data_IF_753297922057
#
_entry.id   IF_753297922057
#
_cell.length_a   1.000
_cell.length_b   1.000
_cell.length_c   1.000
_cell.angle_alpha   90.00
_cell.angle_beta   90.00
_cell.angle_gamma   90.00
#
_symmetry.space_group_name_H-M   'P 1'
#
loop_
_entity.id
_entity.type
_entity.pdbx_description
1 polymer ?
#
# COMPACT_ATOMS: atom_id res chain seq x y z
N UNK A 1 -5.86 9.94 11.00
CA UNK A 1 -6.49 10.68 10.15
C UNK A 1 -6.34 12.30 10.40
N UNK A 2 -7.22 12.83 9.58
CA UNK A 2 -6.91 14.34 9.18
C UNK A 2 -6.83 15.28 10.16
N UNK A 3 -7.52 14.82 11.31
CA UNK A 3 -7.41 15.48 12.90
C UNK A 3 -6.53 14.97 13.53
N UNK A 4 -5.78 13.62 13.52
CA UNK A 4 -4.51 13.58 14.25
C UNK A 4 -3.68 14.20 14.06
N UNK A 5 -3.29 14.90 15.42
CA UNK A 5 -2.04 16.01 15.45
C UNK A 5 -0.73 15.21 15.36
N UNK A 6 0.09 16.33 14.33
CA UNK A 6 1.83 15.86 13.79
C UNK A 6 2.39 14.94 15.01
N UNK A 7 2.56 15.51 16.39
CA UNK A 7 3.03 14.99 17.43
C UNK A 7 2.89 13.63 17.73
N UNK A 8 1.63 13.39 17.39
CA UNK A 8 0.96 11.94 17.31
C UNK A 8 0.86 11.31 16.26
N UNK A 9 1.05 11.30 15.34
CA UNK A 9 1.75 10.57 13.92
C UNK A 9 3.40 10.47 14.06
N UNK A 10 3.97 11.34 14.76
CA UNK A 10 5.21 11.29 14.03
C UNK A 10 5.39 9.96 15.33
N UNK A 11 4.79 10.05 16.47
CA UNK A 11 5.41 8.71 17.42
C UNK A 11 4.67 7.39 16.68
N UNK A 12 3.49 7.66 16.17
CA UNK A 12 2.80 5.83 15.47
C UNK A 12 3.85 5.95 14.85
N UNK A 13 4.50 6.61 14.06
CA UNK A 13 5.53 6.14 12.75
C UNK A 13 6.65 5.47 13.35
N UNK A 14 6.78 6.27 14.45
CA UNK A 14 8.30 6.04 15.37
C UNK A 14 8.34 4.66 15.63
N UNK A 15 7.10 3.93 16.59
CA UNK A 15 6.38 2.75 16.97
C UNK A 15 6.20 2.00 15.79
N UNK A 16 5.82 2.76 15.27
CA UNK A 16 5.94 1.55 13.67
C UNK A 16 6.99 0.92 13.21
N UNK A 17 8.40 1.80 13.04
CA UNK A 17 9.73 1.62 12.68
C UNK A 17 10.30 0.78 13.37
N UNK A 18 10.07 1.09 15.07
CA UNK A 18 10.89 0.06 15.72
C UNK A 18 10.19 -1.19 16.27
N UNK A 19 9.05 -1.23 15.44
CA UNK A 19 8.35 -2.78 15.37
C UNK A 19 7.34 -3.14 16.94
N UNK A 20 7.39 -1.66 17.26
CA UNK A 20 6.02 -1.91 18.51
C UNK A 20 4.92 -1.81 17.99
N UNK A 21 4.22 -1.49 17.04
CA UNK A 21 3.19 -1.54 16.30
C UNK A 21 3.01 -2.15 14.81
N UNK A 22 2.87 -3.59 14.85
CA UNK A 22 2.81 -4.16 13.79
C UNK A 22 1.65 -3.95 12.71
N UNK A 23 1.17 -2.92 12.66
CA UNK A 23 -0.26 -2.62 11.65
C UNK A 23 -0.30 -1.05 12.30
N UNK A 24 -0.49 -0.42 10.51
CA UNK A 24 -0.19 1.23 10.87
C UNK A 24 -1.77 1.43 9.90
N UNK A 25 -2.47 1.55 10.26
CA UNK A 25 -3.84 2.00 8.95
C UNK A 25 -3.58 4.33 8.92
N UNK A 26 -3.30 4.45 7.83
CA UNK A 26 -3.15 5.27 7.25
C UNK A 26 -4.17 5.73 6.21
N UNK A 27 -4.87 7.21 6.28
CA UNK A 27 -6.14 7.61 5.36
C UNK A 27 -4.96 8.75 4.28
N UNK A 28 -6.26 8.79 3.42
CA UNK A 28 -5.73 9.53 2.02
C UNK A 28 -5.16 10.79 2.68
N UNK A 29 -5.53 11.75 3.72
CA UNK A 29 -4.68 12.92 3.82
C UNK A 29 -3.48 12.38 4.31
N UNK A 30 -2.89 11.09 5.21
CA UNK A 30 -1.73 10.99 4.94
C UNK A 30 -0.53 10.75 3.48
N UNK A 31 -1.36 10.64 2.67
CA UNK A 31 -0.68 10.78 1.39
C UNK A 31 0.34 12.07 1.11
N UNK A 32 1.55 11.90 1.12
CA UNK A 32 2.42 12.57 -0.25
C UNK A 32 3.98 13.29 1.17
N UNK A 33 4.20 13.12 2.35
CA UNK A 33 5.67 13.60 2.96
C UNK A 33 6.22 12.20 3.83
N UNK A 34 5.64 10.88 4.62
CA UNK A 34 6.08 10.28 4.99
C UNK A 34 6.79 9.43 4.64
N UNK A 35 8.24 9.23 4.64
CA UNK A 35 8.87 8.07 4.42
C UNK A 35 8.21 6.81 5.12
N UNK A 36 7.14 5.87 4.60
CA UNK A 36 6.52 4.57 5.08
C UNK A 36 7.85 3.84 5.82
N UNK A 37 8.19 3.66 6.67
CA UNK A 37 9.05 2.68 7.49
C UNK A 37 9.01 1.55 7.05
N UNK A 38 9.99 0.81 6.68
CA UNK A 38 10.37 -0.64 6.54
C UNK A 38 9.08 -2.00 6.02
N UNK A 39 8.24 -1.26 5.80
CA UNK A 39 6.86 -2.81 5.08
C UNK A 39 7.02 -3.50 4.53
N UNK A 40 7.29 -5.03 5.01
CA UNK A 40 7.02 -6.06 3.96
C UNK A 40 5.73 -6.16 3.16
N UNK A 41 5.08 -5.62 3.52
CA UNK A 41 3.48 -5.82 3.26
C UNK A 41 2.86 -4.46 3.07
N UNK A 42 2.34 -4.39 2.55
CA UNK A 42 1.39 -3.13 2.03
C UNK A 42 0.23 -2.94 1.44
N UNK A 43 -1.19 -2.54 1.86
CA UNK A 43 -2.42 -3.49 1.55
C UNK A 43 -3.28 -1.82 1.11
N UNK A 44 -3.60 -1.36 0.18
CA UNK A 44 -3.80 -0.22 -0.67
C UNK A 44 -5.79 -0.79 -0.89
N UNK A 45 -6.55 0.05 -0.10
CA UNK A 45 -8.35 0.05 0.07
C UNK A 45 -8.63 1.01 -0.85
N UNK A 46 -9.33 0.68 -1.89
CA UNK A 46 -10.08 1.81 -2.32
C UNK A 46 -9.43 2.81 -2.94
N UNK A 47 -9.23 2.88 -4.05
CA UNK A 47 -8.12 4.40 -4.96
C UNK A 47 -7.83 4.91 -6.26
N UNK A 48 -8.46 5.52 -6.36
CA UNK A 48 -8.49 6.51 -7.27
C UNK A 48 -7.53 7.38 -7.03
N UNK A 49 -6.13 6.87 -7.64
CA UNK A 49 -5.23 7.60 -7.48
C UNK A 49 -3.90 7.89 -8.21
N UNK A 50 -3.79 9.28 -8.71
CA UNK A 50 -2.19 9.49 -9.19
C UNK A 50 -1.93 9.37 -10.64
N UNK A 51 -1.10 10.01 -10.81
CA UNK A 51 -0.46 9.66 -12.11
C UNK A 51 -0.08 8.14 -12.04
N UNK A 52 0.26 7.60 -13.15
CA UNK A 52 0.89 6.10 -12.81
C UNK A 52 2.09 5.87 -12.27
N UNK A 53 3.17 6.78 -12.61
CA UNK A 53 4.52 7.59 -12.47
C UNK A 53 4.60 7.40 -11.03
N UNK A 54 3.57 8.50 -10.23
CA UNK A 54 3.42 8.28 -8.68
C UNK A 54 3.68 7.23 -7.54
N UNK A 55 2.87 6.77 -8.68
CA UNK A 55 2.42 4.83 -7.63
C UNK A 55 3.43 4.47 -7.96
N UNK A 56 3.76 3.80 -8.89
CA UNK A 56 5.20 2.86 -8.86
C UNK A 56 6.49 3.44 -7.60
N UNK A 57 6.59 5.31 -7.72
CA UNK A 57 7.79 5.66 -6.88
C UNK A 57 7.12 5.46 -6.12
N UNK A 58 6.56 5.57 -5.64
CA UNK A 58 5.69 5.16 -4.35
C UNK A 58 5.75 4.09 -3.73
N UNK A 59 5.11 3.14 -3.89
CA UNK A 59 5.61 1.65 -3.67
C UNK A 59 7.18 1.58 -3.38
N UNK A 60 7.67 1.92 -4.65
CA UNK A 60 9.50 1.31 -4.29
C UNK A 60 9.77 2.38 -2.63
N UNK A 61 9.09 3.56 -2.17
CA UNK A 61 9.59 3.66 -0.90
C UNK A 61 9.36 2.73 0.20
N UNK A 62 7.61 2.69 -0.15
CA UNK A 62 7.06 2.07 0.98
C UNK A 62 7.87 0.38 1.31
N UNK A 63 8.13 -0.23 0.24
CA UNK A 63 8.14 -1.91 0.13
C UNK A 63 9.72 -2.21 -0.24
N UNK A 64 10.41 -2.29 1.71
CA UNK A 64 11.50 -2.90 1.35
C UNK A 64 11.82 -4.13 1.80
N UNK A 65 12.42 -5.02 0.77
CA UNK A 65 12.48 -6.61 1.56
C UNK A 65 13.23 -6.70 2.38
N UNK A 66 12.71 -7.53 3.83
CA UNK A 66 13.53 -7.60 4.54
C UNK A 66 14.17 -8.73 4.79
N UNK A 67 14.89 -8.80 5.40
CA UNK A 67 16.39 -9.74 5.32
C UNK A 67 15.44 -11.03 5.79
N UNK A 68 15.86 -12.13 4.87
CA UNK A 68 15.82 -13.69 5.04
C UNK A 68 14.26 -13.97 4.22
N UNK A 69 13.46 -13.30 3.98
CA UNK A 69 12.41 -13.00 2.95
C UNK A 69 13.03 -12.63 1.67
N UNK A 70 13.67 -11.98 1.47
CA UNK A 70 13.94 -10.95 0.43
C UNK A 70 12.70 -10.02 -0.46
N UNK A 71 11.39 -10.61 -0.35
CA UNK A 71 10.21 -10.34 -0.45
C UNK A 71 9.28 -9.11 0.25
N UNK A 72 8.98 -8.55 -1.09
CA UNK A 72 7.70 -7.63 0.00
C UNK A 72 6.00 -7.69 -1.01
N UNK A 73 5.17 -7.37 -0.64
CA UNK A 73 4.11 -7.29 -1.24
C UNK A 73 2.99 -6.57 -1.27
N UNK A 74 2.51 -6.01 -2.07
CA UNK A 74 1.75 -4.84 -1.90
C UNK A 74 0.24 -5.62 -2.65
N UNK A 75 -0.81 -5.07 -1.75
CA UNK A 75 -2.03 -5.75 -1.89
C UNK A 75 -2.98 -4.61 -2.75
N UNK A 76 -4.14 -4.62 -3.13
CA UNK A 76 -4.70 -3.97 -3.63
C UNK A 76 -6.35 -4.37 -3.52
N UNK A 77 -7.41 -4.07 -2.51
CA UNK A 77 -8.55 -4.46 -2.68
C UNK A 77 -9.52 -3.41 -3.83
N UNK A 78 -10.33 -4.89 -4.92
CA UNK A 78 -10.76 -3.60 -5.76
C UNK A 78 -12.31 -4.46 -6.15
N UNK A 79 -13.09 -2.87 -6.26
CA UNK A 79 -14.69 -3.44 -5.96
C UNK A 79 -15.17 -4.07 -7.62
N UNK A 80 -15.46 -5.25 -7.53
CA UNK A 80 -15.74 -5.64 -9.12
C UNK A 80 -17.45 -4.95 -9.29
N UNK A 81 -17.35 -4.71 -10.80
CA UNK A 81 -18.03 -3.71 -11.60
C UNK A 81 -18.50 -2.25 -11.15
N UNK A 82 -17.43 -1.61 -10.76
CA UNK A 82 -16.68 -0.51 -10.56
C UNK A 82 -15.81 -0.10 -11.37
N UNK A 83 -15.33 1.57 -11.16
CA UNK A 83 -14.34 2.24 -12.14
C UNK A 83 -12.92 2.04 -11.49
N UNK A 84 -12.87 1.42 -10.15
CA UNK A 84 -11.54 0.75 -9.52
C UNK A 84 -11.14 -0.47 -10.39
N UNK A 85 -11.92 -1.15 -11.09
CA UNK A 85 -11.84 -1.96 -12.25
C UNK A 85 -10.73 -1.60 -13.05
N UNK A 86 -10.97 -0.47 -14.19
CA UNK A 86 -10.38 0.53 -14.86
C UNK A 86 -9.04 0.71 -14.27
N UNK A 87 -8.98 1.37 -13.39
CA UNK A 87 -7.98 2.00 -12.34
C UNK A 87 -6.82 0.65 -12.10
N UNK A 88 -7.19 -0.58 -11.66
CA UNK A 88 -6.34 -1.86 -11.51
C UNK A 88 -6.13 -2.23 -12.49
N UNK A 89 -6.57 -2.18 -13.80
CA UNK A 89 -6.08 -3.09 -15.36
C UNK A 89 -4.88 -2.17 -15.45
N UNK A 90 -5.26 -0.63 -15.59
CA UNK A 90 -4.13 0.18 -16.00
C UNK A 90 -3.24 0.50 -15.08
N UNK A 91 -2.79 0.20 -13.69
CA UNK A 91 -1.83 0.13 -12.74
C UNK A 91 -1.22 -1.65 -13.15
N UNK A 92 -1.78 -2.41 -13.30
CA UNK A 92 -1.75 -3.78 -13.33
C UNK A 92 -0.19 -3.66 -14.66
N UNK A 93 -0.84 -3.08 -16.01
CA UNK A 93 -0.21 -2.56 -16.47
C UNK A 93 1.31 -2.16 -17.01
N UNK A 94 0.96 -0.86 -16.16
CA UNK A 94 1.95 0.18 -15.56
C UNK A 94 3.02 -0.48 -14.54
N UNK A 95 2.63 -1.57 -13.74
CA UNK A 95 3.89 -2.29 -12.78
C UNK A 95 4.19 -3.52 -13.16
N UNK A 96 3.23 -3.78 -14.71
CA UNK A 96 4.59 -5.10 -15.30
C UNK A 96 5.58 -4.46 -15.87
N UNK A 97 5.15 -3.42 -16.75
CA UNK A 97 5.91 -2.62 -17.18
C UNK A 97 7.86 -2.50 -16.65
N UNK A 98 7.57 -2.23 -15.73
CA UNK A 98 8.31 -1.92 -14.43
C UNK A 98 8.74 -2.65 -14.24
N UNK A 99 8.57 -3.85 -14.14
CA UNK A 99 8.96 -5.32 -13.71
C UNK A 99 8.93 -6.01 -12.64
N UNK A 100 7.43 -5.60 -12.28
CA UNK A 100 6.81 -5.97 -10.74
C UNK A 100 6.33 -6.94 -10.99
N UNK A 101 6.11 -8.09 -10.40
CA UNK A 101 4.77 -9.60 -10.53
C UNK A 101 3.77 -9.27 -9.92
N UNK A 102 2.66 -9.39 -10.63
CA UNK A 102 1.49 -8.92 -10.40
C UNK A 102 0.02 -10.08 -10.87
N UNK A 103 -0.27 -10.33 -9.56
CA UNK A 103 -1.29 -11.67 -9.73
C UNK A 103 -2.49 -10.60 -9.16
N UNK A 104 -3.58 -11.61 -9.82
CA UNK A 104 -5.29 -10.86 -9.29
C UNK A 104 -5.56 -12.43 -8.82
N UNK A 105 -6.34 -11.90 -7.53
CA UNK A 105 -7.30 -13.08 -7.05
C UNK A 105 -8.67 -12.34 -6.76
N UNK A 106 -9.66 -13.47 -7.46
CA UNK A 106 -11.02 -13.17 -7.03
C UNK A 106 -11.30 -13.49 -6.08
N UNK A 107 -11.99 -13.17 -4.91
CA UNK A 107 -12.69 -13.49 -3.85
C UNK A 107 -14.15 -13.20 -3.87
N UNK A 108 -14.60 -14.62 -3.65
CA UNK A 108 -16.02 -14.83 -3.77
C UNK A 108 -16.43 -14.82 -2.30
N UNK A 109 -15.90 -15.48 -1.61
CA UNK A 109 -16.43 -15.48 0.12
C UNK A 109 -15.09 -15.25 0.95
N UNK A 110 -14.76 -14.35 1.68
CA UNK A 110 -14.14 -14.33 2.54
C UNK A 110 -14.54 -15.36 4.15
N UNK A 111 -13.56 -16.63 4.12
CA UNK A 111 -14.20 -17.16 4.74
C UNK A 111 -13.48 -17.11 6.11
N UNK A 112 -13.85 -16.23 7.32
CA UNK A 112 -13.77 -15.99 8.77
C UNK A 112 -13.28 -17.78 9.19
N UNK A 113 -11.83 -17.76 9.53
CA UNK A 113 -11.45 -18.35 10.53
C UNK A 113 -12.05 -18.43 12.08
#
# INVERSE_FOLDING_TARGET
TGTTSQKKRDELFADFREGRLPVLAVSKVANFAVDLPDAAVAIQISGTFGSRQEEAQRLGRILRPKPGLNQAHFYTIVTRDTVEQDFALNRQLFLCEQGYEYVIEIVEKIESQ
#
